data_IF_944735373767
#
_entry.id   IF_944735373767
#
_cell.length_a   1.000
_cell.length_b   1.000
_cell.length_c   1.000
_cell.angle_alpha   90.00
_cell.angle_beta   90.00
_cell.angle_gamma   90.00
#
_symmetry.space_group_name_H-M   'P 1'
#
loop_
_entity.id
_entity.type
_entity.pdbx_description
1 polymer ?
#
# COMPACT_ATOMS: atom_id res chain seq x y z
N UNK A 1 43.62 -22.18 -11.84
CA UNK A 1 43.17 -20.92 -12.09
C UNK A 1 41.59 -20.91 -12.62
N UNK A 2 41.04 -20.92 -11.17
CA UNK A 2 39.55 -19.88 -11.44
C UNK A 2 39.60 -18.83 -11.49
N UNK A 3 38.93 -18.07 -11.95
CA UNK A 3 38.58 -16.12 -12.12
C UNK A 3 38.25 -16.19 -10.96
N UNK A 4 38.63 -15.22 -10.15
CA UNK A 4 37.40 -14.58 -9.26
C UNK A 4 37.31 -13.39 -9.78
N UNK A 5 36.09 -13.56 -10.81
CA UNK A 5 35.11 -12.17 -10.94
C UNK A 5 34.42 -12.27 -9.53
N UNK A 6 34.72 -11.80 -9.33
CA UNK A 6 34.20 -11.25 -7.47
C UNK A 6 33.38 -9.61 -8.07
N UNK A 7 32.73 -9.91 -8.67
CA UNK A 7 31.95 -8.38 -9.05
C UNK A 7 31.77 -8.02 -7.28
N UNK A 8 32.58 -6.96 -7.22
CA UNK A 8 32.52 -5.83 -5.85
C UNK A 8 32.16 -5.19 -5.87
N UNK A 9 30.47 -6.00 -5.24
CA UNK A 9 29.10 -5.18 -5.26
C UNK A 9 29.58 -3.69 -4.11
N UNK A 10 30.62 -3.38 -3.46
CA UNK A 10 30.48 -2.59 -2.59
C UNK A 10 30.46 -1.00 -3.97
N UNK A 11 29.74 -0.52 -3.26
CA UNK A 11 29.34 1.28 -3.31
C UNK A 11 27.90 1.48 -4.92
N UNK A 12 27.42 0.55 -5.24
CA UNK A 12 25.92 1.67 -5.44
C UNK A 12 24.88 1.05 -4.30
N UNK A 13 24.37 2.03 -3.63
CA UNK A 13 23.76 2.76 -2.95
C UNK A 13 22.25 3.09 -3.91
N UNK A 14 21.42 1.76 -3.70
CA UNK A 14 20.61 2.45 -4.72
C UNK A 14 19.34 2.60 -3.10
N UNK A 15 18.76 3.89 -3.68
CA UNK A 15 17.46 4.39 -2.68
C UNK A 15 16.45 3.52 -1.95
N UNK A 16 15.99 3.15 -0.90
CA UNK A 16 15.55 1.89 -0.50
C UNK A 16 14.43 2.72 -0.29
N UNK A 17 13.09 2.07 -0.85
CA UNK A 17 11.80 2.28 -0.84
C UNK A 17 11.15 1.42 -0.53
N UNK A 18 9.90 1.67 0.80
CA UNK A 18 8.81 0.63 0.80
C UNK A 18 7.35 1.00 0.80
N UNK A 19 6.48 0.77 -0.41
CA UNK A 19 5.55 1.58 -0.48
C UNK A 19 4.43 0.41 -0.20
N UNK A 20 4.39 -0.37 0.29
CA UNK A 20 3.61 -0.88 0.59
C UNK A 20 3.27 -1.68 2.68
N UNK A 21 3.80 -0.69 3.03
CA UNK A 21 2.93 -0.49 4.39
C UNK A 21 1.65 -0.40 4.78
N UNK A 22 1.33 -2.07 5.62
CA UNK A 22 0.22 -1.66 6.71
C UNK A 22 0.64 -1.40 8.00
N UNK A 23 -0.36 -0.71 8.63
CA UNK A 23 -0.87 -0.44 9.72
C UNK A 23 -1.13 -1.45 10.81
N UNK A 24 -0.73 -1.61 12.30
CA UNK A 24 -1.42 -2.61 13.12
C UNK A 24 -2.19 -1.14 13.38
N UNK A 25 -2.94 -2.10 14.49
CA UNK A 25 -4.50 -1.01 15.03
C UNK A 25 -4.32 -0.23 16.34
N UNK A 26 -3.02 -0.71 16.81
CA UNK A 26 -2.18 0.29 17.83
C UNK A 26 -1.33 1.12 17.42
N UNK A 27 -0.80 0.62 16.35
CA UNK A 27 0.42 1.79 16.00
C UNK A 27 0.37 3.57 15.35
N UNK A 28 0.85 4.27 15.63
CA UNK A 28 0.53 5.39 14.65
C UNK A 28 1.03 5.86 13.90
N UNK A 29 0.81 6.83 12.74
CA UNK A 29 1.58 7.10 11.48
C UNK A 29 2.65 7.33 11.95
N UNK A 30 3.00 8.67 13.05
CA UNK A 30 4.30 8.54 13.48
C UNK A 30 5.58 7.47 14.03
N UNK A 31 4.75 6.41 13.95
CA UNK A 31 5.90 5.43 14.43
C UNK A 31 6.10 4.72 13.50
N UNK A 32 5.31 4.71 12.26
CA UNK A 32 6.08 4.63 10.84
C UNK A 32 7.10 5.18 10.63
N UNK A 33 6.74 6.58 10.47
CA UNK A 33 7.82 7.94 10.39
C UNK A 33 9.14 7.24 10.88
N UNK A 34 9.25 7.00 12.07
CA UNK A 34 10.11 6.96 13.17
C UNK A 34 10.92 5.17 12.91
N UNK A 35 10.21 4.56 12.58
CA UNK A 35 10.62 3.15 11.85
C UNK A 35 11.38 3.45 10.68
N UNK A 36 10.56 3.91 9.55
CA UNK A 36 11.37 3.94 7.82
C UNK A 36 12.70 5.00 8.19
N UNK A 37 12.28 6.29 8.97
CA UNK A 37 14.25 6.71 9.21
C UNK A 37 15.06 5.77 9.89
N UNK A 38 14.37 5.25 10.79
CA UNK A 38 15.39 4.22 11.70
C UNK A 38 16.09 3.06 10.87
N UNK A 39 15.42 2.67 9.52
CA UNK A 39 15.67 2.01 9.13
C UNK A 39 16.58 2.14 7.19
N UNK A 40 16.62 3.66 7.26
CA UNK A 40 17.19 3.79 5.97
C UNK A 40 16.56 4.17 4.63
N UNK A 41 15.03 3.72 5.41
CA UNK A 41 14.07 4.26 3.78
C UNK A 41 14.04 6.03 3.64
N UNK A 42 14.51 5.88 2.29
CA UNK A 42 14.28 7.33 1.62
C UNK A 42 12.69 7.48 1.42
N UNK A 43 11.59 6.59 1.22
CA UNK A 43 10.57 6.89 1.24
C UNK A 43 9.84 6.10 1.07
N UNK A 44 8.17 6.35 1.62
CA UNK A 44 8.34 4.79 2.22
C UNK A 44 6.04 5.31 1.94
N UNK A 45 5.41 4.40 1.86
CA UNK A 45 3.88 4.45 1.56
C UNK A 45 3.11 3.75 2.74
N UNK A 46 2.19 4.29 3.19
CA UNK A 46 1.13 3.65 4.12
C UNK A 46 -0.04 3.06 3.51
N UNK A 47 0.02 1.92 3.03
CA UNK A 47 -1.60 1.46 2.65
C UNK A 47 -2.60 1.17 3.12
N UNK A 48 -3.54 1.22 2.76
CA UNK A 48 -4.91 0.47 3.72
C UNK A 48 -5.69 0.17 2.45
N UNK A 49 -6.59 -1.32 2.63
CA UNK A 49 -7.04 -2.28 2.13
C UNK A 49 -8.23 -1.51 1.71
N UNK A 50 -9.21 -1.56 0.81
CA UNK A 50 -10.31 -0.67 -0.23
C UNK A 50 -11.15 -3.00 0.03
N UNK A 51 -11.25 -2.90 0.93
CA UNK A 51 -12.43 -4.14 1.27
C UNK A 51 -12.92 -4.37 2.28
N UNK A 52 -14.12 -5.20 2.57
CA UNK A 52 -14.86 -5.73 3.77
C UNK A 52 -14.31 -5.21 5.23
N UNK A 53 -12.93 -5.80 5.42
CA UNK A 53 -12.24 -5.43 7.01
C UNK A 53 -11.30 -4.36 6.87
N UNK A 54 -11.60 -3.09 5.54
CA UNK A 54 -10.65 -2.23 5.69
C UNK A 54 -11.74 -0.67 5.48
N UNK A 55 -11.83 -0.04 3.98
CA UNK A 55 -12.44 1.29 3.71
C UNK A 55 -13.67 0.63 3.01
N UNK A 56 -14.59 0.83 3.22
CA UNK A 56 -15.62 0.37 2.36
C UNK A 56 -16.36 1.50 2.14
N UNK A 57 -16.61 2.78 2.14
CA UNK A 57 -17.22 4.26 2.30
C UNK A 57 -16.53 5.16 2.52
N UNK A 58 -16.71 6.52 1.71
CA UNK A 58 -16.25 7.73 2.12
C UNK A 58 -15.75 8.54 3.05
N UNK A 59 -16.76 7.95 4.63
CA UNK A 59 -16.49 8.18 5.31
C UNK A 59 -15.15 7.51 5.87
N UNK A 60 -14.77 6.54 5.33
CA UNK A 60 -13.23 5.45 5.52
C UNK A 60 -12.86 6.24 5.00
N UNK A 61 -12.69 6.26 3.78
CA UNK A 61 -11.74 7.16 3.19
C UNK A 61 -11.01 8.28 3.42
N UNK A 62 -12.16 8.83 3.77
CA UNK A 62 -11.81 10.53 4.35
C UNK A 62 -11.38 10.54 5.65
N UNK A 63 -11.69 9.63 6.96
CA UNK A 63 -10.76 9.22 7.70
C UNK A 63 -9.00 8.61 7.89
N UNK A 64 -9.11 7.97 6.75
CA UNK A 64 -7.64 7.59 6.66
C UNK A 64 -6.88 8.77 5.75
N UNK A 65 -7.04 9.67 4.98
CA UNK A 65 -6.75 10.58 4.73
C UNK A 65 -6.34 11.69 5.46
N UNK A 66 -7.13 12.12 6.70
CA UNK A 66 -6.90 13.11 7.34
C UNK A 66 -6.08 11.98 8.46
N UNK A 67 -5.77 11.08 8.60
CA UNK A 67 -4.97 10.41 9.60
C UNK A 67 -3.41 10.68 9.00
N UNK A 68 -3.09 10.52 7.69
CA UNK A 68 -2.22 10.08 6.89
C UNK A 68 -1.35 11.17 6.31
N UNK A 69 -2.03 12.46 5.59
CA UNK A 69 -1.97 13.83 4.68
C UNK A 69 -0.95 14.30 5.84
N UNK A 70 -1.20 14.21 6.45
CA UNK A 70 0.39 15.83 7.32
C UNK A 70 1.96 15.09 7.35
N UNK A 71 1.73 13.57 6.89
CA UNK A 71 3.05 13.02 7.60
C UNK A 71 4.04 12.58 6.45
N UNK A 72 4.96 12.86 6.57
CA UNK A 72 5.80 12.34 5.58
C UNK A 72 6.38 11.31 4.46
N UNK A 73 5.11 10.73 4.29
CA UNK A 73 4.82 9.66 3.33
C UNK A 73 3.84 9.60 2.07
N UNK A 74 4.30 8.68 1.37
CA UNK A 74 3.00 8.29 0.37
C UNK A 74 1.45 7.96 0.86
N UNK A 75 0.56 8.17 0.50
CA UNK A 75 -0.94 7.39 0.60
C UNK A 75 -0.91 6.88 -0.49
N UNK A 76 -1.21 5.35 0.19
CA UNK A 76 -2.01 4.49 -1.21
C UNK A 76 -3.41 3.90 -0.91
N UNK A 77 -3.39 3.55 -1.76
CA UNK A 77 -4.89 2.02 -1.14
C UNK A 77 -4.68 0.79 -2.25
N UNK A 78 -4.77 -0.06 -1.34
CA UNK A 78 -4.93 -1.53 -1.92
C UNK A 78 -6.50 -2.25 -2.10
N UNK A 79 -6.74 -2.04 -3.39
CA UNK A 79 -7.77 -2.51 -3.62
C UNK A 79 -8.07 -4.37 -3.75
N UNK A 80 -9.26 -4.88 -2.80
CA UNK A 80 -8.90 -6.27 -2.83
C UNK A 80 -9.89 -6.98 -3.95
N UNK A 81 -10.87 -5.76 -4.77
CA UNK A 81 -11.50 -6.73 -5.95
C UNK A 81 -11.45 -5.49 -7.02
N UNK A 82 -11.55 -6.01 -8.21
CA UNK A 82 -12.29 -5.71 -9.41
C UNK A 82 -13.48 -4.71 -9.23
N UNK A 83 -13.63 -3.56 -9.69
CA UNK A 83 -14.74 -2.42 -9.24
C UNK A 83 -15.08 -2.09 -7.82
N UNK A 84 -13.81 -1.74 -6.83
CA UNK A 84 -14.33 -1.30 -5.88
C UNK A 84 -14.09 0.37 -5.74
N UNK A 85 -13.67 0.92 -7.04
CA UNK A 85 -14.07 2.33 -6.95
C UNK A 85 -15.59 3.12 -7.52
N UNK A 86 -16.62 1.79 -7.39
CA UNK A 86 -18.13 2.42 -7.66
C UNK A 86 -18.65 2.88 -6.18
N UNK A 87 -17.78 2.15 -5.39
CA UNK A 87 -18.54 2.60 -3.81
C UNK A 87 -17.79 3.86 -3.37
N UNK A 88 -17.06 4.59 -3.94
CA UNK A 88 -15.68 5.93 -3.30
C UNK A 88 -16.29 6.59 -4.03
N UNK A 89 -16.04 8.03 -3.80
CA UNK A 89 -15.71 9.34 -4.78
C UNK A 89 -14.41 9.29 -4.83
N UNK A 90 -15.08 9.90 -6.54
CA UNK A 90 -13.82 9.70 -7.27
C UNK A 90 -12.94 11.29 -6.77
N UNK A 91 -12.87 12.88 -5.88
CA UNK A 91 -12.65 13.56 -5.57
C UNK A 91 -11.75 12.98 -4.22
N UNK A 92 -12.26 11.97 -3.56
CA UNK A 92 -11.72 10.99 -2.77
C UNK A 92 -10.36 10.72 -2.92
N UNK A 93 -10.93 9.54 -4.03
CA UNK A 93 -9.78 8.69 -4.60
C UNK A 93 -8.33 9.74 -5.23
N UNK A 94 -8.75 10.87 -5.99
CA UNK A 94 -7.93 11.85 -6.24
C UNK A 94 -6.76 12.69 -5.33
N UNK A 95 -7.11 12.40 -4.31
CA UNK A 95 -6.15 12.91 -2.64
C UNK A 95 -5.18 11.62 -2.49
N UNK A 96 -5.04 10.35 -2.84
CA UNK A 96 -4.14 9.50 -2.85
C UNK A 96 -3.27 9.44 -3.64
N UNK A 97 -2.26 9.05 -3.23
CA UNK A 97 -0.79 9.48 -4.03
C UNK A 97 -0.63 8.47 -5.13
N UNK A 98 -1.08 7.06 -4.98
CA UNK A 98 -1.65 5.75 -5.62
C UNK A 98 -2.06 4.42 -5.31
N UNK A 99 -2.36 3.91 -6.28
CA UNK A 99 -3.07 2.52 -6.13
C UNK A 99 -2.48 1.65 -6.36
N UNK A 100 -2.29 0.86 -5.66
CA UNK A 100 -1.71 -0.74 -5.79
C UNK A 100 -2.45 -1.98 -5.53
N UNK A 101 -3.44 -2.38 -6.65
CA UNK A 101 -4.09 -3.11 -6.80
C UNK A 101 -3.69 -4.56 -6.65
N UNK A 102 -4.51 -5.32 -5.64
CA UNK A 102 -4.23 -6.62 -5.15
C UNK A 102 -5.15 -7.35 -5.04
N UNK A 103 -5.90 -7.52 -6.50
CA UNK A 103 -6.73 -8.33 -6.29
C UNK A 103 -6.80 -9.77 -5.31
N UNK A 104 -7.75 -9.91 -4.50
CA UNK A 104 -7.49 -11.20 -3.82
C UNK A 104 -8.55 -11.49 -3.89
N UNK A 105 -9.79 -10.98 -4.24
CA UNK A 105 -11.04 -11.72 -4.71
C UNK A 105 -11.09 -11.19 -6.28
N UNK A 106 -11.59 -12.82 -7.14
CA UNK A 106 -12.13 -12.40 -8.63
C UNK A 106 -13.22 -12.99 -8.71
N UNK A 107 -14.65 -11.87 -8.95
CA UNK A 107 -15.76 -12.38 -9.61
C UNK A 107 -15.73 -13.40 -10.38
N UNK A 108 -16.65 -14.48 -10.71
CA UNK A 108 -16.64 -15.36 -11.77
C UNK A 108 -15.72 -15.79 -11.78
N UNK A 109 -14.97 -16.15 -10.46
CA UNK A 109 -13.42 -16.71 -10.61
C UNK A 109 -13.77 -18.56 -11.36
N UNK A 110 -14.90 -19.16 -11.35
CA UNK A 110 -14.96 -20.24 -11.87
C UNK A 110 -16.80 -19.75 -12.93
N UNK A 111 -16.83 -21.07 -13.87
CA UNK A 111 -17.52 -20.71 -14.58
C UNK A 111 -19.21 -21.00 -13.83
N UNK A 112 -19.17 -21.12 -12.42
CA UNK A 112 -20.64 -21.06 -11.98
C UNK A 112 -20.66 -20.25 -11.24
N UNK A 113 -19.62 -18.95 -11.36
CA UNK A 113 -20.31 -17.78 -10.94
C UNK A 113 -20.06 -17.22 -9.57
N UNK A 114 -18.96 -18.22 -8.95
CA UNK A 114 -18.69 -18.28 -7.28
C UNK A 114 -17.21 -16.88 -7.31
N UNK A 115 -17.08 -16.18 -6.56
CA UNK A 115 -16.14 -15.96 -5.81
C UNK A 115 -15.02 -16.20 -5.74
N UNK A 116 -13.95 -16.14 -6.56
CA UNK A 116 -12.63 -16.80 -5.56
C UNK A 116 -11.69 -16.22 -5.07
N UNK A 117 -11.27 -16.87 -3.80
CA UNK A 117 -9.86 -15.79 -3.14
C UNK A 117 -8.77 -16.46 -4.06
N UNK A 118 -7.67 -15.52 -4.11
CA UNK A 118 -6.68 -15.48 -4.96
C UNK A 118 -5.13 -16.27 -3.91
#
# INVERSE_FOLDING_TARGET
MFNDNTYNMSKTSFPLYDLHLHRLAKQSVQDMVDKAGKNGFECFGIVHNVAPWGIKTNDDLQKYINEVKDYPCLMGLQPAAPGWSKNLSRDLIDQVDYILMDPQYMPDGNKYGDQMEV
#
